data_IF_726680818664
#
_entry.id   IF_726680818664
#
_cell.length_a   1.000
_cell.length_b   1.000
_cell.length_c   1.000
_cell.angle_alpha   90.00
_cell.angle_beta   90.00
_cell.angle_gamma   90.00
#
_symmetry.space_group_name_H-M   'P 1'
#
loop_
_entity.id
_entity.type
_entity.pdbx_description
1 polymer ?
#
# COMPACT_ATOMS: atom_id res chain seq x y z
N UNK A 1 33.81 14.34 39.92
CA UNK A 1 33.67 12.73 39.62
C UNK A 1 33.72 12.77 38.07
N UNK A 2 34.61 12.46 37.38
CA UNK A 2 34.95 12.44 36.18
C UNK A 2 34.14 11.00 35.74
N UNK A 3 33.39 10.79 34.44
CA UNK A 3 32.55 9.67 34.44
C UNK A 3 33.47 8.63 33.58
N UNK A 4 33.46 7.32 33.51
CA UNK A 4 34.53 6.29 32.96
C UNK A 4 34.35 6.00 32.09
N UNK A 5 33.64 7.03 31.24
CA UNK A 5 33.56 6.40 29.32
C UNK A 5 34.65 7.32 28.45
N UNK A 6 35.26 7.95 29.32
CA UNK A 6 36.04 9.17 28.53
C UNK A 6 37.44 8.48 27.99
N UNK A 7 37.77 7.47 28.64
CA UNK A 7 38.97 6.64 28.29
C UNK A 7 39.60 5.63 27.28
N UNK A 8 38.42 5.74 26.58
CA UNK A 8 38.26 4.69 25.24
C UNK A 8 38.67 5.93 23.51
N UNK A 9 39.29 6.95 24.19
CA UNK A 9 39.34 7.72 22.67
C UNK A 9 41.00 7.97 22.21
N UNK A 10 41.61 6.84 22.26
CA UNK A 10 42.55 6.28 21.85
C UNK A 10 43.45 4.95 21.03
N UNK A 11 41.98 4.41 20.26
CA UNK A 11 41.82 3.37 19.65
C UNK A 11 42.45 3.92 17.92
N UNK A 12 43.72 3.78 17.02
CA UNK A 12 43.35 4.44 15.81
C UNK A 12 42.74 3.57 15.19
N UNK A 13 42.25 3.82 14.09
CA UNK A 13 40.81 3.86 13.07
C UNK A 13 41.32 2.24 12.62
N UNK A 14 41.02 1.37 12.66
CA UNK A 14 40.88 0.23 12.27
C UNK A 14 40.91 0.04 10.75
N UNK A 15 42.13 -0.42 10.08
CA UNK A 15 42.16 0.25 8.27
C UNK A 15 41.54 -0.41 7.51
N UNK A 16 41.04 -0.44 6.33
CA UNK A 16 40.38 -0.72 5.05
C UNK A 16 40.06 -2.22 4.86
N UNK A 17 41.11 -3.58 6.36
CA UNK A 17 40.54 -4.74 6.20
C UNK A 17 39.67 -4.95 7.45
N UNK A 18 39.47 -4.25 8.44
CA UNK A 18 38.47 -4.26 9.40
C UNK A 18 37.14 -3.81 9.25
N UNK A 19 36.92 -2.84 7.85
CA UNK A 19 35.67 -2.97 7.38
C UNK A 19 35.05 -3.70 6.69
N UNK A 20 36.03 -4.88 5.96
CA UNK A 20 35.48 -5.52 4.83
C UNK A 20 35.36 -6.79 5.99
N UNK A 21 35.78 -7.36 7.01
CA UNK A 21 35.22 -8.52 7.71
C UNK A 21 34.44 -8.42 8.51
N UNK A 22 34.31 -6.59 8.84
CA UNK A 22 33.02 -6.08 9.81
C UNK A 22 31.38 -6.62 8.84
N UNK A 23 31.68 -6.13 7.57
CA UNK A 23 30.90 -6.45 6.50
C UNK A 23 30.15 -7.70 6.02
N UNK A 24 31.33 -8.65 5.88
CA UNK A 24 31.19 -10.11 5.73
C UNK A 24 30.39 -10.86 6.74
N UNK A 25 30.92 -10.72 7.90
CA UNK A 25 30.14 -11.23 9.14
C UNK A 25 29.16 -10.77 9.69
N UNK A 26 28.76 -9.37 9.55
CA UNK A 26 27.38 -8.79 9.11
C UNK A 26 26.13 -9.24 8.16
N UNK A 27 26.86 -9.62 7.09
CA UNK A 27 26.15 -10.51 5.78
C UNK A 27 25.61 -11.62 6.08
N UNK A 28 26.53 -12.68 6.70
CA UNK A 28 26.23 -14.27 7.33
C UNK A 28 25.81 -14.31 8.40
N UNK A 29 26.28 -13.43 9.73
CA UNK A 29 25.77 -14.01 10.96
C UNK A 29 24.33 -13.44 10.83
N UNK A 30 24.03 -11.89 10.48
CA UNK A 30 22.36 -11.57 10.77
C UNK A 30 21.38 -12.99 10.09
N UNK A 31 21.56 -12.81 8.63
CA UNK A 31 20.28 -13.79 8.51
C UNK A 31 20.46 -15.41 8.95
N UNK A 32 21.48 -16.22 9.41
CA UNK A 32 21.95 -17.09 9.90
C UNK A 32 20.93 -16.88 11.92
N UNK A 33 21.34 -15.85 12.16
CA UNK A 33 21.37 -15.66 13.69
C UNK A 33 19.01 -15.23 13.32
N UNK A 34 19.03 -14.23 12.10
CA UNK A 34 17.53 -14.35 12.20
C UNK A 34 16.83 -15.81 11.45
N UNK A 35 17.38 -16.44 11.57
CA UNK A 35 16.80 -17.72 10.84
C UNK A 35 16.26 -18.87 11.98
N UNK A 36 17.45 -18.43 12.98
CA UNK A 36 17.63 -19.54 14.03
C UNK A 36 16.62 -18.51 14.67
N UNK A 37 16.54 -17.83 15.13
CA UNK A 37 15.10 -17.16 15.85
C UNK A 37 14.07 -17.04 15.19
N UNK A 38 14.03 -17.45 13.87
CA UNK A 38 12.66 -17.58 13.40
C UNK A 38 12.00 -18.80 13.59
N UNK A 39 13.48 -20.14 13.45
CA UNK A 39 13.03 -21.33 13.62
C UNK A 39 12.84 -21.47 15.45
N UNK A 40 12.81 -20.98 16.25
CA UNK A 40 12.64 -20.83 17.82
C UNK A 40 11.40 -20.01 18.17
N UNK A 41 10.92 -19.50 17.04
CA UNK A 41 9.80 -18.46 17.48
C UNK A 41 9.35 -18.21 16.42
N UNK A 42 8.47 -19.57 15.77
CA UNK A 42 7.59 -19.54 14.97
C UNK A 42 6.79 -18.52 15.03
N UNK A 43 6.29 -17.68 14.15
CA UNK A 43 5.01 -16.44 14.14
C UNK A 43 3.95 -17.25 13.56
N UNK A 44 3.07 -16.57 14.63
CA UNK A 44 1.32 -17.30 14.49
C UNK A 44 0.66 -16.83 14.07
N UNK A 45 -0.46 -17.61 13.18
CA UNK A 45 -1.57 -16.30 12.64
C UNK A 45 -2.43 -15.65 13.63
N UNK A 46 -2.72 -14.15 13.67
CA UNK A 46 -3.37 -14.09 14.81
C UNK A 46 -4.75 -14.10 14.79
N UNK A 47 -5.63 -15.12 13.68
CA UNK A 47 -6.75 -15.37 13.64
C UNK A 47 -6.71 -16.65 13.87
N UNK A 48 -5.68 -17.45 14.02
CA UNK A 48 -6.34 -19.13 14.55
C UNK A 48 -4.94 -19.48 15.00
N UNK A 49 -3.93 -19.07 15.28
CA UNK A 49 -2.91 -19.47 16.57
C UNK A 49 -1.86 -20.49 15.42
N UNK A 50 -2.18 -21.04 14.14
CA UNK A 50 -1.40 -21.79 13.43
C UNK A 50 -0.13 -20.99 12.87
N UNK A 51 1.16 -21.54 12.81
CA UNK A 51 2.47 -21.00 12.37
C UNK A 51 2.22 -21.00 10.90
N UNK A 52 3.04 -19.66 10.84
CA UNK A 52 2.93 -19.10 9.60
C UNK A 52 4.64 -18.64 9.21
N UNK A 53 4.36 -18.62 7.95
CA UNK A 53 5.90 -18.27 7.10
C UNK A 53 6.24 -16.69 7.91
N UNK A 54 7.34 -16.32 7.97
CA UNK A 54 7.92 -14.72 8.27
C UNK A 54 7.11 -13.96 7.82
N UNK A 55 7.43 -14.31 6.33
CA UNK A 55 6.61 -13.01 5.66
C UNK A 55 5.03 -12.74 6.06
N UNK A 56 3.94 -14.11 6.21
CA UNK A 56 3.06 -13.74 6.14
C UNK A 56 2.05 -13.24 7.74
N UNK A 57 1.54 -12.43 7.57
CA UNK A 57 0.66 -12.19 8.62
C UNK A 57 -0.57 -12.89 9.19
N UNK A 58 -1.14 -13.74 8.26
CA UNK A 58 -2.03 -14.53 7.88
C UNK A 58 -1.78 -16.02 7.21
N UNK A 59 -2.32 -16.85 7.84
CA UNK A 59 -2.06 -18.26 6.90
C UNK A 59 -3.34 -18.15 5.88
N UNK A 60 -3.22 -19.04 5.21
CA UNK A 60 -4.19 -18.41 3.48
C UNK A 60 -5.12 -19.09 3.81
N UNK A 61 -5.55 -20.07 5.08
CA UNK A 61 -6.96 -20.50 5.63
C UNK A 61 -8.08 -19.02 6.04
N UNK A 62 -7.02 -18.41 6.75
CA UNK A 62 -7.58 -17.11 7.57
C UNK A 62 -7.45 -15.78 6.44
N UNK A 63 -6.62 -16.14 6.07
CA UNK A 63 -6.55 -14.58 4.37
C UNK A 63 -7.89 -14.93 3.30
N UNK A 64 -7.99 -16.38 3.15
CA UNK A 64 -9.35 -17.33 2.18
C UNK A 64 -10.78 -16.48 3.01
N UNK A 65 -10.84 -16.83 4.21
CA UNK A 65 -11.92 -16.33 5.18
C UNK A 65 -12.34 -14.53 5.81
N UNK A 66 -11.83 -13.41 5.21
CA UNK A 66 -11.33 -12.08 5.23
C UNK A 66 -13.27 -11.68 4.27
N UNK A 67 -13.57 -11.02 5.15
CA UNK A 67 -14.68 -10.65 4.92
C UNK A 67 -14.64 -10.29 2.79
N UNK A 68 -15.24 -10.56 2.10
CA UNK A 68 -14.84 -10.21 0.25
C UNK A 68 -16.08 -8.91 0.37
N UNK A 69 -15.38 -8.28 -0.71
CA UNK A 69 -16.73 -7.36 -0.93
C UNK A 69 -16.90 -7.88 -2.33
N UNK A 70 -18.80 -7.57 -2.73
CA UNK A 70 -19.52 -8.08 -3.57
C UNK A 70 -19.41 -6.68 -4.47
N UNK A 71 -18.81 -6.60 -5.50
CA UNK A 71 -19.07 -5.68 -6.75
C UNK A 71 -18.25 -4.47 -6.67
N UNK A 72 -18.87 -2.97 -7.03
CA UNK A 72 -17.56 -1.73 -6.64
C UNK A 72 -18.46 -1.04 -5.55
N UNK A 73 -18.03 -0.22 -5.32
CA UNK A 73 -18.65 1.47 -4.31
C UNK A 73 -17.78 2.62 -5.21
N UNK A 74 -18.67 3.20 -5.09
CA UNK A 74 -18.95 4.47 -6.19
C UNK A 74 -17.93 5.83 -5.19
N UNK A 75 -16.45 6.30 -4.99
CA UNK A 75 -15.65 7.01 -4.49
C UNK A 75 -16.52 8.21 -4.30
N UNK A 76 -17.17 9.08 -5.63
CA UNK A 76 -17.65 9.74 -5.92
C UNK A 76 -18.99 10.00 -4.85
N UNK A 77 -19.83 8.74 -4.65
CA UNK A 77 -21.05 9.01 -3.94
C UNK A 77 -20.77 8.90 -2.55
N UNK A 78 -19.87 8.50 -1.86
CA UNK A 78 -19.23 8.43 -0.67
C UNK A 78 -18.74 9.56 -0.47
N UNK A 79 -18.31 10.59 -1.28
CA UNK A 79 -17.92 11.75 -1.04
C UNK A 79 -19.28 12.60 -0.67
N UNK A 80 -20.24 12.21 -1.09
CA UNK A 80 -21.36 12.83 -1.00
C UNK A 80 -22.39 11.88 -0.18
N UNK A 81 -22.33 10.99 0.37
CA UNK A 81 -22.74 10.27 1.58
C UNK A 81 -24.22 9.83 1.20
N UNK A 82 -23.91 9.39 -0.14
CA UNK A 82 -24.83 8.31 -0.68
C UNK A 82 -24.67 7.24 -1.28
N UNK A 83 -25.25 6.13 -0.81
CA UNK A 83 -25.05 5.04 -1.18
C UNK A 83 -24.51 4.13 -2.33
N UNK A 84 -22.99 3.88 -1.98
CA UNK A 84 -21.88 3.34 -2.79
C UNK A 84 -22.28 2.79 -4.11
N UNK A 85 -22.81 1.79 -3.59
CA UNK A 85 -22.95 0.42 -4.28
C UNK A 85 -24.01 -0.02 -5.14
N UNK A 86 -25.17 1.20 -5.51
CA UNK A 86 -25.92 1.34 -6.28
C UNK A 86 -25.71 2.40 -7.62
N UNK A 87 -24.68 2.60 -8.06
CA UNK A 87 -24.06 4.09 -8.49
C UNK A 87 -23.74 3.77 -9.90
N UNK A 88 -24.76 3.82 -10.81
CA UNK A 88 -24.58 4.07 -12.30
C UNK A 88 -23.75 5.36 -13.13
N UNK A 89 -24.53 6.31 -12.20
CA UNK A 89 -23.77 7.92 -12.66
C UNK A 89 -22.50 8.39 -12.95
N UNK A 90 -21.89 7.55 -11.97
CA UNK A 90 -20.15 7.76 -12.38
C UNK A 90 -19.37 6.60 -12.21
N UNK A 91 -19.44 6.31 -13.53
CA UNK A 91 -18.86 4.83 -13.81
C UNK A 91 -17.02 4.84 -13.53
N UNK A 92 -16.73 6.61 -14.07
CA UNK A 92 -14.86 6.86 -13.86
C UNK A 92 -14.51 6.32 -12.41
N UNK A 93 -15.78 6.94 -11.06
CA UNK A 93 -15.46 6.45 -10.31
C UNK A 93 -15.64 5.15 -9.13
N UNK A 94 -16.28 4.27 -9.80
CA UNK A 94 -16.26 3.18 -9.58
C UNK A 94 -14.98 2.48 -8.95
N UNK A 95 -15.08 2.14 -7.55
CA UNK A 95 -13.43 1.42 -7.15
C UNK A 95 -14.10 -0.64 -6.84
N UNK A 96 -13.46 -0.98 -6.95
CA UNK A 96 -13.15 -2.77 -6.19
C UNK A 96 -12.11 -2.89 -5.44
N UNK A 97 -13.09 -3.17 -4.33
CA UNK A 97 -12.30 -3.28 -3.29
C UNK A 97 -12.16 -5.16 -3.04
N UNK A 98 -11.00 -5.37 -2.20
CA UNK A 98 -10.93 -7.01 -2.18
C UNK A 98 -11.84 -7.55 -0.98
N UNK A 99 -11.41 -6.54 0.32
CA UNK A 99 -12.38 -6.61 1.62
C UNK A 99 -13.30 -5.52 2.07
N UNK A 100 -14.18 -5.75 2.76
CA UNK A 100 -14.62 -4.94 3.87
C UNK A 100 -14.08 -5.07 4.65
N UNK A 101 -13.43 -3.89 5.25
CA UNK A 101 -12.96 -3.50 6.24
C UNK A 101 -13.49 -4.06 8.03
N UNK A 102 -12.84 -4.99 8.16
CA UNK A 102 -13.50 -5.29 10.05
C UNK A 102 -11.94 -5.55 10.86
N UNK A 103 -12.04 -6.28 11.71
CA UNK A 103 -10.76 -5.94 12.86
C UNK A 103 -9.20 -7.21 12.26
N UNK A 104 -10.15 -8.13 11.65
CA UNK A 104 -8.87 -8.46 10.74
C UNK A 104 -8.34 -7.88 9.94
N UNK A 105 -9.32 -7.27 8.80
CA UNK A 105 -8.60 -6.73 7.95
C UNK A 105 -7.79 -5.42 8.50
N UNK A 106 -7.94 -4.88 9.49
CA UNK A 106 -7.44 -3.79 9.99
C UNK A 106 -6.30 -3.89 10.52
N UNK A 107 -6.03 -5.31 11.02
CA UNK A 107 -4.47 -6.08 11.19
C UNK A 107 -3.35 -6.17 10.06
N UNK A 108 -4.42 -6.63 8.73
CA UNK A 108 -3.60 -6.91 7.64
C UNK A 108 -3.06 -5.36 6.82
N UNK A 109 -3.91 -4.25 7.11
CA UNK A 109 -3.93 -2.86 6.81
C UNK A 109 -2.77 -2.01 7.53
N UNK A 110 -2.77 -2.57 8.94
CA UNK A 110 -1.48 -2.11 9.93
C UNK A 110 -0.34 -2.92 9.51
N UNK A 111 -0.23 -4.16 9.16
CA UNK A 111 1.09 -4.43 9.02
C UNK A 111 1.65 -4.33 7.91
N UNK A 112 0.86 -3.83 7.15
CA UNK A 112 1.44 -3.21 5.18
C UNK A 112 2.14 -1.70 5.76
N UNK A 113 1.29 -1.13 6.54
CA UNK A 113 1.73 0.17 6.97
C UNK A 113 2.76 0.66 7.76
N UNK A 114 2.75 -0.25 8.45
CA UNK A 114 4.09 -0.08 9.85
C UNK A 114 4.79 -1.31 10.05
N UNK A 115 4.42 -2.34 9.37
CA UNK A 115 5.32 -3.70 9.93
C UNK A 115 6.78 -3.69 9.07
N UNK A 116 7.33 -2.70 7.80
CA UNK A 116 8.10 -2.79 7.13
C UNK A 116 8.05 -4.54 6.33
N UNK A 117 6.64 -4.84 5.99
CA UNK A 117 6.26 -6.31 5.04
C UNK A 117 6.03 -6.01 3.70
N UNK A 118 6.99 -5.61 2.82
CA UNK A 118 6.21 -5.16 1.35
C UNK A 118 5.96 -6.72 1.06
N UNK A 119 6.73 -8.11 1.10
CA UNK A 119 6.27 -9.43 0.54
C UNK A 119 4.34 -9.41 1.19
N UNK A 120 4.03 -8.74 2.19
CA UNK A 120 2.24 -9.10 2.30
C UNK A 120 1.74 -8.63 0.80
N UNK A 121 2.25 -7.52 0.85
CA UNK A 121 1.42 -7.04 -0.59
C UNK A 121 0.92 -8.11 -1.80
N UNK A 122 2.07 -9.21 -2.18
CA UNK A 122 2.30 -9.85 -3.02
C UNK A 122 1.17 -10.64 -2.22
N UNK A 123 1.07 -11.53 -1.02
CA UNK A 123 -0.39 -12.69 -0.98
C UNK A 123 -1.73 -11.67 -0.58
N UNK A 124 -1.70 -10.45 -0.80
CA UNK A 124 -2.89 -9.28 -1.35
C UNK A 124 -3.38 -9.98 -2.30
N UNK A 125 -2.52 -9.84 -3.90
CA UNK A 125 -2.79 -9.88 -5.02
C UNK A 125 -3.61 -10.36 -5.75
N UNK A 126 -3.56 -11.69 -5.18
CA UNK A 126 -5.03 -12.71 -5.59
C UNK A 126 -6.02 -12.16 -5.00
N UNK A 127 -6.20 -11.46 -3.97
CA UNK A 127 -7.51 -10.98 -3.12
C UNK A 127 -8.01 -9.59 -4.14
N UNK A 128 -7.00 -9.03 -4.54
CA UNK A 128 -7.11 -7.41 -5.32
C UNK A 128 -7.94 -8.04 -6.99
N UNK A 129 -7.01 -8.84 -7.54
CA UNK A 129 -7.29 -9.34 -8.74
C UNK A 129 -8.15 -10.23 -9.18
N UNK A 130 -9.05 -11.00 -7.83
CA UNK A 130 -10.19 -11.43 -7.81
C UNK A 130 -11.38 -10.60 -8.06
N UNK A 131 -10.94 -9.14 -6.71
CA UNK A 131 -12.34 -8.36 -6.68
C UNK A 131 -12.41 -8.02 -8.31
N UNK A 132 -11.16 -7.28 -8.74
CA UNK A 132 -11.75 -6.69 -10.43
C UNK A 132 -12.80 -7.61 -11.16
N UNK A 133 -13.62 -6.92 -12.09
CA UNK A 133 -14.11 -7.36 -13.24
C UNK A 133 -13.68 -7.85 -14.40
N UNK A 134 -13.53 -8.90 -15.10
CA UNK A 134 -12.98 -9.50 -15.99
C UNK A 134 -12.57 -8.19 -17.18
N UNK A 135 -13.41 -7.31 -17.05
CA UNK A 135 -12.83 -5.91 -18.49
C UNK A 135 -11.94 -5.25 -17.56
N UNK A 136 -11.50 -5.05 -16.43
CA UNK A 136 -10.78 -4.30 -15.42
C UNK A 136 -9.50 -4.85 -15.44
N UNK A 137 -9.01 -6.31 -15.66
CA UNK A 137 -8.09 -6.97 -15.68
C UNK A 137 -7.14 -6.93 -16.59
N UNK A 138 -7.63 -5.87 -17.55
CA UNK A 138 -6.18 -5.91 -18.52
C UNK A 138 -6.39 -4.06 -19.17
N UNK A 139 -5.84 -3.14 -17.97
CA UNK A 139 -5.42 -2.11 -18.04
C UNK A 139 -4.12 -1.90 -18.70
N UNK A 140 -4.11 -0.74 -19.67
CA UNK A 140 -3.00 -0.01 -20.17
C UNK A 140 -1.60 -0.17 -19.48
N UNK A 141 -2.12 0.23 -18.16
CA UNK A 141 -1.03 0.19 -17.20
C UNK A 141 -1.84 0.60 -15.25
N UNK A 142 -1.14 -0.35 -14.66
CA UNK A 142 -1.54 0.14 -12.79
C UNK A 142 -0.29 1.26 -12.50
N UNK A 143 -0.72 2.08 -11.43
CA UNK A 143 -0.35 2.65 -10.78
C UNK A 143 -1.05 3.04 -9.64
N UNK A 144 -0.16 3.27 -8.29
CA UNK A 144 -0.80 3.71 -7.21
C UNK A 144 -0.89 5.22 -6.93
N UNK A 145 -1.63 5.35 -6.04
CA UNK A 145 -1.92 6.71 -5.17
C UNK A 145 -0.95 7.08 -4.13
N UNK A 146 -0.48 8.04 -4.83
CA UNK A 146 0.72 8.31 -4.15
C UNK A 146 1.42 8.66 -2.57
N UNK A 147 1.92 8.01 -1.63
CA UNK A 147 2.06 8.23 -0.64
C UNK A 147 2.76 10.41 -0.50
N UNK A 148 2.37 10.70 0.35
CA UNK A 148 3.62 12.15 0.01
C UNK A 148 4.70 12.11 0.53
N UNK A 149 6.16 12.47 0.17
CA UNK A 149 7.12 12.40 0.02
C UNK A 149 8.10 12.10 1.93
N UNK A 150 7.29 13.52 2.95
CA UNK A 150 7.38 13.31 4.38
C UNK A 150 6.89 11.51 4.81
N UNK A 151 5.78 11.50 4.64
CA UNK A 151 5.22 10.18 5.05
C UNK A 151 5.49 9.22 4.32
N UNK A 152 6.38 8.90 3.16
CA UNK A 152 7.55 7.87 2.28
C UNK A 152 8.66 7.84 2.89
N UNK A 153 9.42 9.13 3.52
CA UNK A 153 10.65 8.93 4.43
C UNK A 153 10.10 8.09 5.96
N UNK A 154 9.19 8.81 6.39
CA UNK A 154 8.79 8.41 8.09
C UNK A 154 8.72 6.90 8.14
N UNK A 155 7.93 6.74 7.14
CA UNK A 155 7.67 4.74 6.88
C UNK A 155 8.75 4.03 6.38
N UNK A 156 9.73 4.35 5.14
CA UNK A 156 10.52 3.78 4.54
C UNK A 156 9.86 3.37 2.84
N UNK A 157 9.04 3.41 2.86
CA UNK A 157 7.88 2.34 1.77
C UNK A 157 6.54 2.74 1.40
N UNK A 158 6.06 2.34 0.55
CA UNK A 158 4.67 2.90 -0.18
C UNK A 158 4.08 1.84 -0.05
N UNK A 159 3.34 1.90 0.75
CA UNK A 159 2.13 0.40 0.89
C UNK A 159 1.47 0.02 -0.17
N UNK A 160 0.53 1.47 -0.68
CA UNK A 160 0.24 1.59 -2.18
C UNK A 160 0.97 1.49 -3.39
N UNK A 161 1.73 1.71 -3.66
CA UNK A 161 2.66 1.41 -4.38
C UNK A 161 3.16 -0.51 -4.64
N UNK A 162 3.60 -0.98 -3.29
CA UNK A 162 3.45 -2.35 -3.40
C UNK A 162 2.47 -3.28 -3.60
N UNK A 163 0.93 -2.61 -2.89
CA UNK A 163 0.10 -3.45 -3.76
C UNK A 163 0.14 -3.56 -5.24
N UNK A 164 0.10 -2.25 -5.66
CA UNK A 164 0.26 -1.90 -7.34
C UNK A 164 1.22 -2.33 -8.24
N UNK A 165 1.94 -2.70 -7.99
CA UNK A 165 3.32 -3.62 -8.44
C UNK A 165 2.51 -5.29 -8.25
N UNK A 166 2.18 -5.58 -7.11
CA UNK A 166 1.72 -7.15 -6.97
C UNK A 166 0.99 -7.79 -7.76
N UNK A 167 0.14 -6.11 -7.51
CA UNK A 167 -1.33 -6.76 -8.79
C UNK A 167 -1.25 -6.34 -10.19
N UNK A 168 -0.27 -5.89 -10.64
CA UNK A 168 0.17 -5.35 -12.01
C UNK A 168 0.61 -6.86 -12.41
N UNK A 169 1.65 -7.66 -11.60
CA UNK A 169 2.10 -8.66 -11.62
C UNK A 169 1.31 -9.87 -12.02
N UNK A 170 0.21 -10.16 -10.84
CA UNK A 170 -0.63 -10.95 -10.84
C UNK A 170 -1.76 -11.30 -12.09
N UNK A 171 -2.25 -9.83 -12.70
CA UNK A 171 -2.63 -9.53 -13.97
C UNK A 171 -2.13 -9.25 -15.14
N UNK A 172 -0.69 -9.39 -14.93
CA UNK A 172 0.66 -9.36 -16.26
C UNK A 172 0.19 -7.89 -17.18
N UNK A 173 -0.13 -6.91 -16.23
CA UNK A 173 0.08 -5.37 -16.61
C UNK A 173 1.00 -4.88 -16.13
N UNK A 174 1.56 -3.17 -16.98
CA UNK A 174 2.69 -2.71 -16.86
C UNK A 174 2.23 -1.79 -15.73
N UNK A 175 3.07 -1.79 -14.50
CA UNK A 175 3.35 -1.26 -13.09
C UNK A 175 4.56 0.11 -13.91
N UNK A 176 3.77 1.44 -13.59
CA UNK A 176 4.37 2.51 -13.90
C UNK A 176 4.11 3.34 -12.66
N UNK A 177 5.62 3.01 -11.90
CA UNK A 177 5.77 4.04 -10.49
C UNK A 177 5.49 5.83 -11.03
N UNK A 178 5.15 6.53 -10.15
CA UNK A 178 5.26 8.03 -10.39
C UNK A 178 4.72 8.64 -11.15
N UNK A 179 3.59 8.27 -12.10
CA UNK A 179 2.79 8.75 -13.25
C UNK A 179 1.83 9.85 -12.05
N UNK A 180 1.44 9.99 -11.20
CA UNK A 180 0.78 10.39 -9.96
C UNK A 180 1.93 10.87 -9.26
N UNK A 181 2.01 12.54 -8.93
CA UNK A 181 2.93 12.70 -7.69
C UNK A 181 2.09 13.65 -6.78
N UNK A 182 2.53 13.50 -5.65
CA UNK A 182 1.74 14.25 -4.35
C UNK A 182 2.24 15.40 -3.84
N UNK A 183 1.81 17.12 -4.42
CA UNK A 183 2.62 17.84 -4.49
C UNK A 183 2.75 18.78 -2.97
N UNK A 184 1.54 18.38 -2.54
CA UNK A 184 1.11 19.50 -1.08
C UNK A 184 0.82 17.93 0.06
N UNK A 185 1.66 18.21 1.14
CA UNK A 185 1.31 17.53 2.68
C UNK A 185 0.13 18.06 2.69
N UNK A 186 -0.83 17.06 3.35
CA UNK A 186 -1.87 16.95 3.73
C UNK A 186 -1.79 16.34 4.93
N UNK A 187 -2.85 17.02 5.90
CA UNK A 187 -2.93 16.64 7.33
C UNK A 187 -3.15 15.11 6.94
N UNK A 188 -2.90 14.28 8.80
CA UNK A 188 -3.52 12.91 8.61
C UNK A 188 -4.89 12.98 8.73
N UNK A 189 -5.23 12.27 7.94
CA UNK A 189 -7.04 12.05 7.75
C UNK A 189 -7.83 11.22 9.05
N UNK A 190 -6.76 10.68 10.11
CA UNK A 190 -8.04 10.51 11.37
C UNK A 190 -8.39 11.68 12.13
N UNK A 191 -9.44 11.76 11.99
CA UNK A 191 -10.24 12.79 12.87
C UNK A 191 -11.09 13.23 11.89
N UNK A 192 -10.84 13.71 11.11
CA UNK A 192 -11.42 14.88 10.00
C UNK A 192 -12.86 14.09 8.91
N UNK A 193 -14.04 14.93 9.33
CA UNK A 193 -14.87 14.77 8.53
C UNK A 193 -14.70 14.62 7.25
N UNK A 194 -15.73 13.86 6.53
CA UNK A 194 -15.76 13.83 4.99
C UNK A 194 -15.45 14.79 4.23
N UNK A 195 -16.08 16.12 4.74
CA UNK A 195 -16.18 17.31 3.75
C UNK A 195 -14.35 17.91 4.01
N UNK A 196 -14.13 17.37 5.23
CA UNK A 196 -12.58 17.91 5.16
C UNK A 196 -11.69 17.68 4.35
N UNK A 197 -11.56 15.90 4.80
CA UNK A 197 -11.13 14.60 4.19
C UNK A 197 -11.19 15.26 2.55
N UNK A 198 -12.06 15.98 2.00
CA UNK A 198 -12.61 16.39 0.72
C UNK A 198 -11.36 17.73 0.27
N UNK A 199 -11.57 18.60 1.26
CA UNK A 199 -10.94 19.81 1.17
C UNK A 199 -9.49 19.33 1.26
N UNK A 200 -9.03 18.59 2.04
CA UNK A 200 -7.30 18.20 2.48
C UNK A 200 -6.99 17.78 1.44
N UNK A 201 -7.47 17.09 0.19
CA UNK A 201 -6.78 16.04 -0.96
C UNK A 201 -7.28 17.17 -2.02
N UNK A 202 -8.08 18.32 -2.49
CA UNK A 202 -8.22 18.44 -3.68
C UNK A 202 -7.28 19.51 -4.20
N UNK A 203 -6.49 18.97 -5.32
CA UNK A 203 -5.34 19.62 -5.81
C UNK A 203 -3.88 18.94 -5.49
N UNK A 204 -4.45 18.16 -4.44
CA UNK A 204 -3.08 17.30 -3.93
C UNK A 204 -2.06 16.71 -4.78
N UNK A 205 -2.71 16.19 -5.93
CA UNK A 205 -2.12 15.37 -7.15
C UNK A 205 -1.58 15.75 -8.47
N UNK A 206 -0.80 15.61 -9.22
CA UNK A 206 -0.48 15.73 -10.46
C UNK A 206 0.18 14.73 -10.88
N UNK A 207 -0.55 14.86 -12.61
CA UNK A 207 0.35 13.59 -13.37
C UNK A 207 1.52 14.33 -13.53
N UNK A 208 2.33 13.42 -13.63
CA UNK A 208 4.11 13.95 -13.75
C UNK A 208 4.32 13.58 -15.51
N UNK A 209 3.51 12.49 -16.26
CA UNK A 209 4.10 12.13 -17.52
C UNK A 209 2.78 11.93 -18.37
N UNK A 210 1.97 12.77 -18.54
CA UNK A 210 0.54 13.29 -19.14
C UNK A 210 0.55 12.53 -20.69
N UNK A 211 1.58 12.41 -21.37
CA UNK A 211 2.00 11.55 -22.86
C UNK A 211 1.30 10.09 -22.41
N UNK A 212 1.75 9.87 -21.31
CA UNK A 212 1.96 8.24 -21.15
C UNK A 212 0.40 7.29 -20.80
N UNK A 213 -0.58 8.67 -20.17
CA UNK A 213 -1.70 8.51 -19.57
C UNK A 213 -2.95 9.08 -20.64
N UNK A 214 -2.46 9.65 -21.64
CA UNK A 214 -3.70 10.25 -22.75
C UNK A 214 -4.35 8.93 -23.19
N UNK A 215 -5.66 8.89 -23.33
CA UNK A 215 -6.19 7.79 -24.47
C UNK A 215 -6.21 6.07 -23.73
N UNK A 216 -5.30 5.95 -22.53
CA UNK A 216 -5.33 4.56 -21.92
C UNK A 216 -5.78 4.70 -20.93
N UNK A 217 -5.97 3.49 -20.45
CA UNK A 217 -6.90 2.60 -19.50
C UNK A 217 -5.84 2.66 -18.15
N UNK A 218 -6.57 3.65 -16.98
CA UNK A 218 -5.38 3.18 -15.90
C UNK A 218 -5.87 2.74 -14.49
N UNK A 219 -5.53 1.38 -14.28
CA UNK A 219 -5.82 1.15 -13.01
C UNK A 219 -5.06 1.61 -11.79
N UNK A 220 -5.72 2.53 -10.88
CA UNK A 220 -5.21 3.21 -9.75
C UNK A 220 -5.22 2.33 -8.40
N UNK A 221 -4.66 2.22 -7.88
CA UNK A 221 -4.47 1.07 -6.46
C UNK A 221 -4.35 2.30 -5.37
N UNK A 222 -4.85 1.82 -4.57
CA UNK A 222 -5.04 2.27 -3.24
C UNK A 222 -5.19 1.46 -1.46
N UNK A 223 -4.59 1.66 -0.35
CA UNK A 223 -4.62 0.58 0.60
C UNK A 223 -6.39 0.60 1.28
N UNK A 224 -6.59 1.84 1.45
CA UNK A 224 -7.79 1.38 2.38
C UNK A 224 -9.00 3.29 1.65
N UNK A 225 -9.97 2.47 0.88
CA UNK A 225 -11.09 3.01 0.65
C UNK A 225 -12.02 3.84 1.94
N UNK A 226 -11.65 5.48 2.12
CA UNK A 226 -12.28 5.58 3.73
C UNK A 226 -13.70 6.11 2.92
N UNK A 227 -13.60 7.40 3.00
CA UNK A 227 -14.41 8.32 2.10
C UNK A 227 -14.70 8.59 0.85
N UNK A 228 -13.51 8.19 0.10
CA UNK A 228 -13.06 7.83 -1.86
C UNK A 228 -12.66 9.39 -1.89
N UNK A 229 -11.95 10.30 -0.45
CA UNK A 229 -11.41 11.86 -1.36
C UNK A 229 -10.63 11.52 -2.07
N UNK A 230 -9.28 10.82 -1.65
CA UNK A 230 -8.01 10.53 -1.89
C UNK A 230 -8.53 9.90 -3.07
N UNK A 231 -8.81 8.69 -3.69
CA UNK A 231 -8.81 8.09 -4.71
C UNK A 231 -9.62 8.62 -5.63
N UNK A 232 -11.14 9.37 -5.23
CA UNK A 232 -11.26 10.55 -6.09
C UNK A 232 -10.64 11.35 -6.75
N UNK A 233 -9.79 11.57 -5.87
CA UNK A 233 -9.00 13.27 -6.45
C UNK A 233 -8.03 12.50 -7.44
N UNK A 234 -7.30 11.64 -7.05
CA UNK A 234 -5.93 10.50 -8.14
C UNK A 234 -6.75 10.34 -9.50
N UNK A 235 -8.07 9.75 -9.17
CA UNK A 235 -8.79 9.40 -10.54
C UNK A 235 -9.07 11.20 -11.21
N UNK A 236 -9.41 11.73 -11.10
CA UNK A 236 -10.04 12.85 -11.66
C UNK A 236 -8.99 13.92 -12.16
N UNK A 237 -7.85 13.95 -11.15
CA UNK A 237 -6.23 14.30 -11.74
C UNK A 237 -5.83 13.58 -13.46
N UNK A 238 -6.16 11.95 -12.91
CA UNK A 238 -5.94 11.41 -14.29
C UNK A 238 -6.96 11.79 -15.44
N UNK A 239 -8.18 11.79 -15.31
CA UNK A 239 -8.97 12.25 -16.27
C UNK A 239 -8.55 13.43 -16.99
N UNK A 240 -8.58 14.20 -16.26
CA UNK A 240 -8.15 15.77 -16.90
C UNK A 240 -7.08 15.52 -17.10
N UNK A 241 -6.19 14.55 -17.61
CA UNK A 241 -4.70 14.40 -18.23
C UNK A 241 -5.11 13.76 -19.54
N UNK A 242 -6.35 13.31 -19.92
CA UNK A 242 -7.12 12.19 -20.93
C UNK A 242 -7.22 10.76 -20.62
N UNK A 243 -6.90 10.35 -19.07
CA UNK A 243 -6.83 8.89 -18.93
C UNK A 243 -8.36 8.42 -19.09
N UNK A 244 -8.52 7.15 -19.34
CA UNK A 244 -9.73 6.65 -18.74
C UNK A 244 -9.09 5.82 -17.45
N UNK A 245 -10.38 6.17 -16.29
CA UNK A 245 -9.77 5.37 -14.91
C UNK A 245 -10.85 4.58 -14.58
N UNK A 246 -10.24 3.28 -13.75
CA UNK A 246 -10.55 2.54 -12.42
C UNK A 246 -9.81 2.50 -11.31
N UNK A 247 -10.42 2.65 -10.42
CA UNK A 247 -9.63 2.27 -9.09
C UNK A 247 -10.49 1.27 -8.31
N UNK A 248 -8.94 0.57 -7.89
CA UNK A 248 -9.09 -0.56 -6.75
C UNK A 248 -8.61 0.08 -5.46
N UNK A 249 -8.75 -1.03 -4.34
CA UNK A 249 -8.43 -0.68 -2.80
C UNK A 249 -8.23 -2.20 -2.40
N UNK A 250 -7.09 -2.00 -1.20
CA UNK A 250 -7.29 -3.45 -0.67
C UNK A 250 -8.60 -3.69 0.35
N UNK A 251 -8.82 -3.00 1.33
CA UNK A 251 -9.79 -2.89 1.67
C UNK A 251 -11.15 -1.49 1.21
N UNK A 252 -12.60 -1.45 1.76
CA UNK A 252 -13.63 -0.46 2.33
C UNK A 252 -14.00 -0.63 3.53
N UNK A 253 -13.90 0.67 4.09
CA UNK A 253 -13.80 0.82 5.41
C UNK A 253 -15.42 2.14 5.30
N UNK A 254 -16.08 1.01 5.84
CA UNK A 254 -17.96 1.57 6.01
C UNK A 254 -17.61 2.50 7.00
#
# INVERSE_FOLDING_TARGET
MKRPWQALAGLAPLGRWGARVQGALTRVVRPLARDLLEFALPQRCPGCGAPVAPEALLCERCLARLPRLAGAVCARCLLDDRPPDTCRRHPGDAVHAAFVYDERVALLVQALKFGARPRLARACAPALAAALPQAARAPALVTAVPLHPVRRRERGYDQAACLAEALADAIAAPYVPDILARTRATAAQSGLRARERRRNVAGAFRVTRPAWVRGREVLVVDDVLTTGATLHEALATLRAAGARTRGTALAWAQ
#
